data_IF_163462234933
#
_entry.id   IF_163462234933
#
_cell.length_a   1.000
_cell.length_b   1.000
_cell.length_c   1.000
_cell.angle_alpha   90.00
_cell.angle_beta   90.00
_cell.angle_gamma   90.00
#
_symmetry.space_group_name_H-M   'P 1'
#
loop_
_entity.id
_entity.type
_entity.pdbx_description
1 polymer ?
#
# COMPACT_ATOMS: atom_id res chain seq x y z
N UNK A 1 14.71 -13.63 14.07
CA UNK A 1 13.34 -13.25 13.97
C UNK A 1 12.72 -12.50 13.41
N UNK A 2 11.85 -13.46 12.24
CA UNK A 2 11.17 -12.67 10.85
C UNK A 2 9.50 -12.36 10.71
N UNK A 3 9.36 -11.50 10.51
CA UNK A 3 7.65 -11.28 10.36
C UNK A 3 7.45 -10.59 8.44
N UNK A 4 6.18 -11.68 8.15
CA UNK A 4 6.45 -11.70 6.74
C UNK A 4 5.39 -11.23 6.52
N UNK A 5 4.92 -10.54 5.25
CA UNK A 5 3.81 -10.38 4.91
C UNK A 5 2.86 -11.53 4.93
N UNK A 6 1.26 -11.38 5.67
CA UNK A 6 0.55 -12.87 5.83
C UNK A 6 -0.42 -11.81 6.57
N UNK A 7 -1.71 -12.59 6.47
CA UNK A 7 -2.78 -12.39 6.89
C UNK A 7 -3.20 -12.78 8.50
N UNK A 8 -2.43 -12.89 9.36
CA UNK A 8 -1.95 -13.05 10.75
C UNK A 8 -1.44 -11.86 11.52
N UNK A 9 -0.93 -10.84 10.18
CA UNK A 9 -0.91 -9.69 10.71
C UNK A 9 -1.64 -8.67 10.27
N UNK A 10 -2.76 -8.93 9.46
CA UNK A 10 -3.65 -7.56 8.90
C UNK A 10 -4.70 -7.38 10.39
N UNK A 11 -4.86 -8.01 11.03
CA UNK A 11 -5.74 -7.31 12.13
C UNK A 11 -4.51 -6.84 13.35
N UNK A 12 -3.57 -7.04 13.20
CA UNK A 12 -2.14 -6.09 14.28
C UNK A 12 -2.15 -4.55 13.01
N UNK A 13 -2.14 -4.71 12.12
CA UNK A 13 -2.21 -3.36 11.27
C UNK A 13 -3.29 -2.14 11.07
N UNK A 14 -4.28 -3.33 11.02
CA UNK A 14 -6.10 -2.60 11.32
C UNK A 14 -5.99 -2.04 12.98
N UNK A 15 -5.79 -2.26 13.76
CA UNK A 15 -5.69 -1.81 15.06
C UNK A 15 -4.51 -1.08 15.00
N UNK A 16 -3.70 -0.48 14.53
CA UNK A 16 -2.73 -0.09 14.51
C UNK A 16 -3.11 1.55 14.08
N UNK A 17 -3.64 1.35 12.91
CA UNK A 17 -4.53 2.35 11.86
C UNK A 17 -5.87 3.45 13.16
N UNK A 18 -6.36 1.89 13.67
CA UNK A 18 -7.87 2.91 14.35
C UNK A 18 -7.31 3.63 15.45
N UNK A 19 -6.39 2.90 16.23
CA UNK A 19 -5.49 3.95 17.44
C UNK A 19 -4.59 4.99 16.99
N UNK A 20 -4.28 5.10 15.30
CA UNK A 20 -3.88 6.41 15.28
C UNK A 20 -4.98 7.32 14.73
N UNK A 21 -6.10 7.07 15.08
CA UNK A 21 -7.45 7.79 14.81
C UNK A 21 -7.94 7.63 13.40
N UNK A 22 -7.75 6.58 12.36
CA UNK A 22 -8.31 6.86 11.42
C UNK A 22 -9.70 5.83 11.82
N UNK A 23 -10.39 6.85 10.18
CA UNK A 23 -12.16 5.98 10.22
C UNK A 23 -11.43 4.92 9.48
N UNK A 24 -11.82 3.66 9.51
CA UNK A 24 -11.68 2.46 8.44
C UNK A 24 -12.99 1.75 8.11
N UNK A 25 -12.96 1.49 6.73
CA UNK A 25 -14.17 0.64 5.80
C UNK A 25 -13.27 0.15 4.95
N UNK A 26 -14.36 -1.85 4.59
CA UNK A 26 -13.62 -2.19 3.37
C UNK A 26 -14.67 -1.94 2.46
N UNK A 27 -14.56 -1.90 1.30
CA UNK A 27 -15.43 -1.66 0.25
C UNK A 27 -15.18 -2.99 -0.82
N UNK A 28 -16.28 -3.57 -1.88
CA UNK A 28 -16.38 -4.89 -2.36
C UNK A 28 -16.82 -5.62 -2.54
N UNK A 29 -17.04 -6.56 -3.40
CA UNK A 29 -18.26 -7.45 -3.80
C UNK A 29 -17.86 -8.80 -3.21
N UNK A 30 -19.04 -9.11 -2.78
CA UNK A 30 -19.11 -10.92 -2.41
C UNK A 30 -19.32 -11.89 -3.39
N UNK A 31 -18.99 -12.08 -4.11
CA UNK A 31 -19.30 -12.97 -5.08
C UNK A 31 -20.12 -14.29 -5.22
N UNK A 32 -19.57 -15.24 -3.93
CA UNK A 32 -20.61 -16.04 -3.96
C UNK A 32 -21.04 -16.34 -1.97
N UNK A 33 -21.43 -16.58 -1.50
CA UNK A 33 -21.78 -16.34 -0.07
C UNK A 33 -21.27 -17.72 0.90
N UNK A 34 -20.60 -17.08 1.64
CA UNK A 34 -19.32 -17.94 2.64
C UNK A 34 -18.03 -18.31 2.25
N UNK A 35 -17.78 -17.24 1.07
CA UNK A 35 -16.61 -16.97 0.15
C UNK A 35 -15.81 -15.80 1.52
N UNK A 36 -14.75 -16.11 1.20
CA UNK A 36 -13.43 -14.62 2.02
C UNK A 36 -13.73 -13.82 0.86
N UNK A 37 -14.07 -12.51 0.84
CA UNK A 37 -14.05 -11.60 -0.73
C UNK A 37 -12.63 -11.30 -0.83
N UNK A 38 -12.36 -11.82 -2.38
CA UNK A 38 -10.88 -11.62 -2.83
C UNK A 38 -10.94 -10.62 -3.55
N UNK A 39 -12.10 -9.50 -4.20
CA UNK A 39 -12.07 -8.54 -4.55
C UNK A 39 -12.18 -7.44 -3.33
N UNK A 40 -11.91 -6.67 -2.50
CA UNK A 40 -11.48 -6.01 -1.32
C UNK A 40 -10.82 -5.21 -1.44
N UNK A 41 -11.31 -3.46 -1.18
CA UNK A 41 -10.03 -2.72 -0.71
C UNK A 41 -10.62 -2.36 0.84
N UNK A 42 -9.40 -1.69 1.19
CA UNK A 42 -9.32 -1.87 2.73
C UNK A 42 -9.39 -0.33 1.93
N UNK A 43 -9.61 0.57 3.64
CA UNK A 43 -9.86 1.59 3.48
C UNK A 43 -9.59 2.84 4.55
N UNK A 44 -8.17 3.55 4.64
CA UNK A 44 -8.75 4.45 5.87
C UNK A 44 -8.61 5.74 5.42
N UNK A 45 -9.27 7.10 6.20
CA UNK A 45 -9.57 8.24 5.92
C UNK A 45 -9.52 8.59 7.37
N UNK A 46 -8.54 9.68 6.80
CA UNK A 46 -8.20 10.92 8.24
C UNK A 46 -7.95 12.29 7.89
N UNK A 47 -8.30 13.43 8.58
CA UNK A 47 -7.85 14.81 8.13
C UNK A 47 -7.76 15.23 6.99
N UNK A 48 -8.53 14.55 6.04
CA UNK A 48 -8.54 14.93 4.71
C UNK A 48 -8.43 14.03 3.72
N UNK A 49 -6.83 13.27 4.23
CA UNK A 49 -6.27 11.68 4.03
C UNK A 49 -7.32 10.65 3.31
N UNK A 50 -6.78 10.12 2.31
CA UNK A 50 -7.66 9.09 1.61
C UNK A 50 -6.81 7.89 1.10
N UNK A 51 -6.83 6.60 1.69
CA UNK A 51 -6.00 5.65 1.68
C UNK A 51 -6.50 4.45 1.36
N UNK A 52 -5.99 3.89 0.46
CA UNK A 52 -6.95 2.73 -0.24
C UNK A 52 -5.64 1.69 -0.86
N UNK A 53 -5.74 0.05 -0.76
CA UNK A 53 -5.27 -0.99 -0.57
C UNK A 53 -5.61 -2.22 -0.69
N UNK A 54 -5.05 -3.53 -1.36
CA UNK A 54 -5.39 -4.61 -1.44
C UNK A 54 -5.34 -5.26 -0.17
N UNK A 55 -4.33 -4.88 0.82
CA UNK A 55 -4.68 -5.56 2.26
C UNK A 55 -4.08 -4.53 3.53
N UNK A 56 -4.44 -4.88 4.63
CA UNK A 56 -3.91 -3.87 5.75
C UNK A 56 -2.25 -3.40 5.73
N UNK A 57 -1.37 -4.43 5.88
CA UNK A 57 -0.28 -4.04 5.48
C UNK A 57 -0.09 -3.18 4.42
N UNK A 58 -0.18 -3.27 3.12
CA UNK A 58 -0.22 -2.02 1.78
C UNK A 58 -0.61 -0.89 2.71
N UNK A 59 -2.10 -0.86 3.06
CA UNK A 59 -2.88 0.38 4.14
C UNK A 59 -1.76 0.98 4.86
N UNK A 60 -1.02 0.27 6.29
CA UNK A 60 -0.21 0.82 6.80
C UNK A 60 0.83 1.45 6.44
N UNK A 61 1.62 0.33 5.16
CA UNK A 61 2.46 1.37 4.29
C UNK A 61 2.12 2.49 3.87
N UNK A 62 1.13 2.83 3.46
CA UNK A 62 0.70 4.01 2.75
C UNK A 62 0.77 5.29 3.83
N UNK A 63 0.14 5.14 5.39
CA UNK A 63 -0.36 5.57 6.05
C UNK A 63 1.36 6.16 6.54
N UNK A 64 1.91 5.02 6.78
CA UNK A 64 3.67 5.42 7.08
C UNK A 64 3.98 6.53 6.17
N UNK A 65 4.09 6.36 5.00
CA UNK A 65 4.77 7.54 4.18
C UNK A 65 3.87 8.93 4.47
N UNK A 66 2.55 9.35 4.70
CA UNK A 66 1.98 10.53 4.80
C UNK A 66 2.81 11.12 6.57
N UNK A 67 3.12 9.68 7.31
CA UNK A 67 3.34 9.96 8.77
C UNK A 67 4.73 10.81 8.69
N UNK A 68 5.42 9.97 7.55
CA UNK A 68 6.79 10.74 7.57
C UNK A 68 6.96 11.95 6.67
N UNK A 69 6.06 12.10 5.77
CA UNK A 69 5.99 13.27 4.96
C UNK A 69 5.50 14.32 5.20
N UNK A 70 4.60 14.49 5.93
CA UNK A 70 3.46 15.38 7.02
C UNK A 70 3.08 16.31 5.27
N UNK A 71 2.69 16.20 4.54
CA UNK A 71 2.17 17.07 3.93
C UNK A 71 1.47 18.29 4.12
N UNK A 72 1.84 19.23 3.90
CA UNK A 72 0.84 20.64 4.83
C UNK A 72 0.12 21.06 3.05
N UNK A 73 0.46 20.76 2.12
CA UNK A 73 -0.40 21.39 1.05
C UNK A 73 -0.84 20.35 0.04
N UNK A 74 -1.66 20.46 -0.72
CA UNK A 74 -2.49 19.76 -1.64
C UNK A 74 -2.07 19.85 -3.43
N UNK A 75 -0.63 19.06 -3.32
CA UNK A 75 0.11 18.87 -4.21
C UNK A 75 0.11 17.82 -5.17
N UNK A 76 0.29 17.91 -6.21
CA UNK A 76 0.20 16.13 -6.71
C UNK A 76 1.61 15.63 -6.48
N UNK A 77 1.51 14.31 -6.04
CA UNK A 77 2.29 13.90 -5.94
C UNK A 77 3.22 13.92 -4.66
N UNK A 78 2.99 14.43 -4.23
CA UNK A 78 3.40 15.04 -2.90
C UNK A 78 4.39 13.83 -2.03
N UNK A 79 4.28 12.47 -2.28
CA UNK A 79 4.58 11.34 -1.17
C UNK A 79 5.75 11.13 -2.55
N UNK A 80 6.04 11.52 -3.65
CA UNK A 80 6.90 11.02 -4.62
C UNK A 80 8.75 12.19 -3.73
N UNK A 81 9.45 11.01 -3.42
CA UNK A 81 10.88 11.41 -3.00
C UNK A 81 11.76 10.95 -4.51
N UNK A 82 12.30 12.27 -4.18
CA UNK A 82 13.82 12.11 -5.41
C UNK A 82 14.68 11.57 -5.16
N UNK A 83 15.30 10.82 -5.77
CA UNK A 83 17.04 9.63 -5.75
C UNK A 83 17.02 8.53 -6.70
N UNK A 84 18.03 7.63 -6.41
CA UNK A 84 18.01 6.43 -7.39
C UNK A 84 16.94 5.19 -7.11
N UNK A 85 16.25 4.79 -8.27
CA UNK A 85 15.20 3.61 -8.37
C UNK A 85 15.85 2.43 -7.83
N UNK A 86 15.35 2.42 -6.60
CA UNK A 86 15.62 1.35 -5.55
C UNK A 86 14.94 0.09 -6.08
N UNK A 87 13.86 0.31 -6.67
CA UNK A 87 12.93 -1.16 -6.99
C UNK A 87 13.61 -1.50 -8.22
N UNK A 88 14.29 -0.61 -8.93
CA UNK A 88 14.81 -1.41 -10.12
C UNK A 88 16.24 -2.11 -9.62
N UNK A 89 16.81 -1.36 -9.27
CA UNK A 89 18.23 -1.92 -8.70
C UNK A 89 18.51 -3.00 -7.90
N UNK A 90 17.46 -3.43 -6.86
CA UNK A 90 16.87 -4.46 -6.07
C UNK A 90 16.53 -5.67 -7.09
N UNK A 91 15.36 -5.46 -8.31
CA UNK A 91 15.29 -6.44 -8.99
C UNK A 91 16.52 -7.01 -9.54
N UNK A 92 17.43 -6.30 -10.16
CA UNK A 92 18.38 -6.09 -11.42
C UNK A 92 19.56 -7.00 -10.44
N UNK A 93 19.38 -6.77 -8.90
CA UNK A 93 20.65 -7.44 -8.40
C UNK A 93 19.74 -8.72 -8.41
N UNK A 94 18.36 -8.90 -8.07
CA UNK A 94 18.45 -10.44 -7.48
C UNK A 94 17.72 -11.30 -8.44
N UNK A 95 17.54 -10.51 -9.87
CA UNK A 95 16.98 -11.22 -11.45
C UNK A 95 17.72 -11.10 -12.63
N UNK A 96 18.73 -10.14 -12.49
CA UNK A 96 19.26 -9.52 -13.77
C UNK A 96 20.10 -10.71 -14.72
N UNK A 97 19.92 -11.85 -14.43
CA UNK A 97 20.18 -12.96 -15.58
C UNK A 97 19.06 -13.45 -16.89
N UNK A 98 17.56 -12.85 -15.54
CA UNK A 98 16.35 -12.74 -16.15
C UNK A 98 15.93 -11.34 -16.91
N UNK A 99 15.70 -11.66 -17.94
CA UNK A 99 15.14 -10.70 -18.99
C UNK A 99 14.19 -10.13 -18.66
N UNK A 100 13.81 -8.95 -17.42
CA UNK A 100 12.82 -8.88 -16.76
C UNK A 100 12.69 -7.80 -17.69
N UNK A 101 11.16 -7.80 -18.43
CA UNK A 101 10.79 -7.07 -19.55
C UNK A 101 10.31 -5.19 -18.67
N UNK A 102 10.85 -4.61 -19.47
CA UNK A 102 11.13 -3.36 -19.24
C UNK A 102 9.04 -2.69 -19.31
N UNK A 103 8.52 -2.62 -18.57
CA UNK A 103 7.00 -2.18 -18.29
C UNK A 103 6.98 -0.99 -18.92
N UNK A 104 8.08 0.02 -19.71
CA UNK A 104 8.64 1.57 -20.55
C UNK A 104 7.53 1.42 -21.71
N UNK A 105 6.44 0.94 -21.88
CA UNK A 105 5.85 1.14 -23.51
C UNK A 105 4.28 1.64 -23.41
N UNK A 106 4.33 2.76 -22.69
CA UNK A 106 3.00 3.32 -21.92
C UNK A 106 3.00 4.61 -21.69
N UNK A 107 3.51 5.64 -22.43
CA UNK A 107 2.56 6.79 -22.86
C UNK A 107 3.03 7.73 -23.86
N UNK A 108 2.88 7.74 -25.00
CA UNK A 108 2.98 8.23 -26.02
C UNK A 108 1.84 8.73 -26.40
#
# INVERSE_FOLDING_TARGET
MGLGSHANVHNTCLRLLASKGYALRVTGEVIEEGQFPTDCHWIAEKDGFYFCAHNPIELLGLVAVRDHLQPQEDVPYWWAIRGADLSTELLERAFGDCKLGTGREALE
#
